data_IF_607973780063
#
_entry.id   IF_607973780063
#
_cell.length_a   1.000
_cell.length_b   1.000
_cell.length_c   1.000
_cell.angle_alpha   90.00
_cell.angle_beta   90.00
_cell.angle_gamma   90.00
#
_symmetry.space_group_name_H-M   'P 1'
#
loop_
_entity.id
_entity.type
_entity.pdbx_description
1 polymer ?
#
# COMPACT_ATOMS: atom_id res chain seq x y z
N UNK A 1 7.42 -21.10 5.74
CA UNK A 1 6.89 -20.36 7.10
C UNK A 1 5.17 -20.58 6.93
N UNK A 2 4.84 -20.14 5.69
CA UNK A 2 3.50 -19.47 5.05
C UNK A 2 2.99 -21.14 4.54
N UNK A 3 3.67 -21.82 3.81
CA UNK A 3 2.72 -23.17 3.79
C UNK A 3 2.24 -23.94 5.03
N UNK A 4 2.47 -23.75 6.02
CA UNK A 4 2.69 -24.35 7.36
C UNK A 4 0.97 -24.05 8.08
N UNK A 5 0.16 -24.16 8.40
CA UNK A 5 -1.41 -24.28 9.38
C UNK A 5 -0.53 -23.98 10.65
N UNK A 6 -0.06 -24.28 11.12
CA UNK A 6 0.61 -23.67 12.55
C UNK A 6 1.50 -22.83 12.62
N UNK A 7 2.00 -22.49 11.49
CA UNK A 7 3.12 -20.73 11.51
C UNK A 7 1.85 -19.99 11.13
N UNK A 8 0.76 -20.27 10.32
CA UNK A 8 0.77 -19.43 9.32
C UNK A 8 -1.15 -19.68 9.11
N UNK A 9 -1.71 -19.92 10.32
CA UNK A 9 -3.39 -19.76 10.12
C UNK A 9 -4.26 -18.71 9.61
N UNK A 10 -5.00 -19.58 8.59
CA UNK A 10 -5.82 -18.95 7.59
C UNK A 10 -7.44 -18.34 8.35
N UNK A 11 -7.67 -19.10 9.66
CA UNK A 11 -9.12 -19.03 9.73
C UNK A 11 -8.81 -18.43 11.02
N UNK A 12 -7.74 -17.14 11.46
CA UNK A 12 -8.20 -16.39 13.01
C UNK A 12 -8.94 -15.21 12.33
N UNK A 13 -9.86 -14.33 13.24
CA UNK A 13 -10.54 -13.17 13.23
C UNK A 13 -9.51 -11.91 13.72
N UNK A 14 -8.34 -12.27 14.30
CA UNK A 14 -7.27 -11.04 14.50
C UNK A 14 -5.90 -12.16 13.84
N UNK A 15 -5.27 -11.12 13.53
CA UNK A 15 -3.78 -11.57 12.93
C UNK A 15 -2.96 -9.81 13.24
N UNK A 16 -1.99 -9.95 14.12
CA UNK A 16 -1.12 -9.03 14.74
C UNK A 16 0.38 -9.38 13.78
N UNK A 17 0.50 -8.56 13.34
CA UNK A 17 2.03 -8.43 13.09
C UNK A 17 2.88 -7.04 13.86
N UNK A 18 4.39 -7.28 14.10
CA UNK A 18 5.70 -6.42 14.15
C UNK A 18 6.18 -6.41 13.53
N UNK A 19 6.52 -5.01 12.88
CA UNK A 19 7.84 -4.97 11.94
C UNK A 19 8.64 -3.41 12.50
N UNK A 20 9.55 -2.86 11.06
CA UNK A 20 9.99 -1.71 11.36
C UNK A 20 9.13 -0.56 10.72
N UNK A 21 9.32 0.58 10.99
CA UNK A 21 8.55 1.62 10.03
C UNK A 21 9.02 2.09 8.66
N UNK A 22 9.74 1.06 8.30
CA UNK A 22 10.62 0.90 7.09
C UNK A 22 9.58 0.19 5.88
N UNK A 23 9.38 -1.01 6.76
CA UNK A 23 8.60 -2.08 5.99
C UNK A 23 7.18 -1.51 6.20
N UNK A 24 6.63 -0.80 7.21
CA UNK A 24 5.50 -0.15 6.73
C UNK A 24 5.19 0.69 5.56
N UNK A 25 6.18 1.59 5.35
CA UNK A 25 5.83 2.38 4.29
C UNK A 25 6.13 2.07 3.22
N UNK A 26 7.15 0.65 2.93
CA UNK A 26 7.28 -0.16 1.69
C UNK A 26 5.56 -0.83 1.65
N UNK A 27 5.04 -1.63 2.29
CA UNK A 27 3.92 -2.12 2.71
C UNK A 27 2.48 -1.50 1.70
N UNK A 28 2.78 -0.01 2.46
CA UNK A 28 1.82 0.28 2.12
C UNK A 28 2.05 1.12 0.16
N UNK A 29 3.13 1.15 -0.10
CA UNK A 29 3.67 1.60 -1.26
C UNK A 29 3.12 0.74 -1.91
N UNK A 30 3.47 -0.48 -1.81
CA UNK A 30 3.32 -1.68 -2.09
C UNK A 30 1.75 -2.20 -2.76
N UNK A 31 1.09 -1.83 -1.77
CA UNK A 31 -0.64 -1.82 -1.54
C UNK A 31 -1.09 -0.34 -2.75
N UNK A 32 -0.60 -0.07 -3.58
CA UNK A 32 -0.29 1.03 -4.25
C UNK A 32 -1.66 2.14 -3.51
N UNK A 33 -0.99 2.44 -2.38
CA UNK A 33 -1.95 3.88 -1.43
C UNK A 33 -1.22 4.99 -2.00
N UNK A 34 -0.87 5.43 -3.54
CA UNK A 34 -0.34 6.62 -3.77
C UNK A 34 -1.50 7.68 -3.65
N UNK A 35 -2.37 8.17 -2.77
CA UNK A 35 -3.08 9.31 -2.75
C UNK A 35 -1.99 9.98 -1.07
N UNK A 36 -1.06 9.16 -1.30
CA UNK A 36 -0.21 9.56 -0.26
C UNK A 36 1.10 10.38 -0.76
N UNK A 37 1.38 10.11 -1.54
CA UNK A 37 1.79 10.65 -2.65
C UNK A 37 1.31 11.49 -3.93
N UNK A 38 0.25 12.01 -3.82
CA UNK A 38 -0.80 12.46 -5.17
C UNK A 38 0.24 13.75 -5.11
N UNK A 39 1.18 14.61 -4.66
CA UNK A 39 1.73 15.33 -4.83
C UNK A 39 2.93 15.46 -5.99
N UNK A 40 3.15 13.93 -6.42
CA UNK A 40 4.44 13.43 -7.19
C UNK A 40 5.59 12.90 -5.97
N UNK A 41 6.82 12.75 -6.54
CA UNK A 41 8.03 12.45 -5.44
C UNK A 41 8.43 13.84 -5.03
N UNK A 42 8.73 13.76 -3.79
CA UNK A 42 9.38 14.55 -3.26
C UNK A 42 10.67 15.69 -3.61
N UNK A 43 10.97 16.77 -3.95
CA UNK A 43 12.02 17.19 -4.54
C UNK A 43 13.00 17.46 -3.10
N UNK A 44 14.82 17.28 -3.62
CA UNK A 44 15.68 17.16 -2.71
C UNK A 44 16.13 18.43 -2.22
N UNK A 45 15.66 19.62 -3.19
CA UNK A 45 16.14 20.81 -3.22
C UNK A 45 15.79 21.84 -1.96
N UNK A 46 14.16 21.39 -1.96
CA UNK A 46 13.47 22.23 -1.08
C UNK A 46 12.38 21.42 -0.57
N UNK A 47 11.14 22.09 0.56
CA UNK A 47 10.24 21.68 1.02
C UNK A 47 9.32 21.84 0.13
N UNK A 48 8.71 21.23 0.07
CA UNK A 48 7.03 21.57 -0.61
C UNK A 48 6.41 21.58 0.06
N UNK A 49 5.44 22.91 0.09
CA UNK A 49 4.15 23.65 0.99
C UNK A 49 3.33 22.75 1.11
N UNK A 50 2.70 22.06 0.30
CA UNK A 50 1.41 21.36 -0.21
C UNK A 50 1.99 19.58 -0.28
N UNK A 51 2.98 19.41 0.59
CA UNK A 51 3.27 17.73 0.48
C UNK A 51 2.16 16.91 0.83
N UNK A 52 2.03 15.76 -0.09
CA UNK A 52 1.29 15.21 0.35
C UNK A 52 1.67 13.78 1.16
N UNK A 53 3.09 13.59 1.04
CA UNK A 53 3.82 12.88 1.89
C UNK A 53 4.29 13.39 2.75
N UNK A 54 3.69 12.93 4.10
CA UNK A 54 4.64 13.04 5.55
C UNK A 54 4.41 11.85 6.19
N UNK A 55 6.09 11.76 6.64
CA UNK A 55 6.63 10.62 7.54
C UNK A 55 5.75 10.35 8.51
N UNK A 56 5.65 11.51 9.58
CA UNK A 56 5.28 11.63 10.85
C UNK A 56 3.79 10.86 10.90
N UNK A 57 3.08 11.02 9.66
CA UNK A 57 1.31 10.89 9.27
C UNK A 57 1.65 9.83 9.11
N UNK A 58 2.35 8.67 8.33
CA UNK A 58 2.09 7.52 7.83
C UNK A 58 2.93 6.50 9.20
N UNK A 59 4.41 6.90 9.42
CA UNK A 59 5.06 5.84 10.18
C UNK A 59 5.81 6.68 11.61
N UNK A 60 5.06 7.16 12.12
CA UNK A 60 5.38 7.92 13.50
C UNK A 60 6.17 6.48 14.32
N UNK A 61 6.26 6.82 15.75
CA UNK A 61 6.56 5.74 16.56
C UNK A 61 5.43 5.08 17.13
N UNK A 62 5.38 3.83 17.31
CA UNK A 62 4.21 3.41 17.21
C UNK A 62 3.12 3.30 16.59
N UNK A 63 3.54 3.06 14.99
CA UNK A 63 2.45 3.14 14.05
C UNK A 63 1.82 2.15 14.15
N UNK A 64 0.45 1.98 13.35
CA UNK A 64 -0.39 1.16 13.18
C UNK A 64 -0.85 1.03 12.14
N UNK A 65 -1.39 0.50 11.36
CA UNK A 65 -2.02 -0.32 10.20
C UNK A 65 -3.05 -1.30 10.85
N UNK A 66 -4.53 -0.87 10.23
CA UNK A 66 -5.51 -2.12 10.13
C UNK A 66 -6.37 -2.15 8.82
N UNK A 67 -5.90 -3.71 9.19
CA UNK A 67 -6.88 -4.15 7.87
C UNK A 67 -8.41 -4.10 8.25
N UNK A 68 -9.40 -3.74 7.92
CA UNK A 68 -10.80 -4.11 8.52
C UNK A 68 -11.76 -5.09 7.43
N UNK A 69 -12.35 -5.95 7.91
CA UNK A 69 -13.04 -6.75 7.20
C UNK A 69 -14.12 -6.78 7.81
N UNK A 70 -15.43 -6.18 6.86
CA UNK A 70 -16.75 -5.64 7.69
C UNK A 70 -17.77 -6.39 6.55
N UNK A 71 -18.75 -6.59 7.53
CA UNK A 71 -20.14 -6.88 7.11
C UNK A 71 -20.99 -5.64 7.23
N UNK A 72 -21.44 -5.15 6.37
CA UNK A 72 -22.32 -4.02 6.42
C UNK A 72 -24.05 -4.77 5.58
N UNK A 73 -24.93 -4.01 6.56
CA UNK A 73 -26.33 -4.39 6.10
C UNK A 73 -26.57 -3.28 4.69
N UNK A 74 -26.11 -2.26 4.21
CA UNK A 74 -26.57 -1.71 3.24
C UNK A 74 -25.85 -2.18 1.84
N UNK A 75 -24.57 -3.39 2.00
CA UNK A 75 -24.05 -3.70 0.89
C UNK A 75 -24.08 -5.12 0.35
N UNK A 76 -23.76 -5.82 -0.52
CA UNK A 76 -23.43 -6.90 -0.64
C UNK A 76 -22.18 -7.55 -0.23
N UNK A 77 -22.22 -8.15 0.10
CA UNK A 77 -20.65 -8.94 0.62
C UNK A 77 -20.01 -8.19 1.62
N UNK A 78 -18.71 -8.81 1.54
CA UNK A 78 -17.53 -8.56 2.66
C UNK A 78 -17.00 -7.21 2.20
N UNK A 79 -16.86 -6.31 2.78
CA UNK A 79 -15.99 -5.04 2.86
C UNK A 79 -14.72 -4.65 3.28
N UNK A 80 -13.88 -4.21 2.61
CA UNK A 80 -12.29 -4.04 3.50
C UNK A 80 -12.26 -2.15 3.66
N UNK A 81 -11.42 -1.93 4.08
CA UNK A 81 -11.20 -0.89 4.53
C UNK A 81 -9.46 -1.20 5.05
N UNK A 82 -8.67 0.31 5.00
CA UNK A 82 -7.51 0.17 5.38
C UNK A 82 -7.28 1.91 6.37
N UNK A 83 -7.02 1.28 7.36
CA UNK A 83 -6.89 2.76 8.31
C UNK A 83 -5.21 2.73 8.89
N UNK A 84 -4.65 3.89 8.58
CA UNK A 84 -3.56 4.27 8.94
C UNK A 84 -3.17 5.07 10.04
N UNK A 85 -2.73 4.76 11.33
CA UNK A 85 -2.79 6.08 12.46
C UNK A 85 -4.19 6.70 12.77
N UNK A 86 -5.19 5.72 12.89
CA UNK A 86 -6.88 6.32 13.10
C UNK A 86 -6.92 7.12 11.88
N UNK A 87 -6.20 7.16 10.74
CA UNK A 87 -6.75 7.83 9.61
C UNK A 87 -7.31 6.99 8.60
N UNK A 88 -8.78 6.61 8.19
CA UNK A 88 -9.13 5.99 6.89
C UNK A 88 -8.26 6.95 5.75
N UNK A 89 -8.00 5.46 5.01
CA UNK A 89 -7.14 5.43 3.69
C UNK A 89 -8.33 5.54 2.68
N UNK A 90 -8.50 6.22 1.48
CA UNK A 90 -9.20 6.16 0.59
C UNK A 90 -8.53 4.94 -0.57
N UNK A 91 -9.10 4.20 -0.75
CA UNK A 91 -8.92 2.92 -1.71
C UNK A 91 -9.21 3.41 -3.24
N UNK A 92 -9.45 4.17 -3.23
CA UNK A 92 -9.74 4.74 -4.97
C UNK A 92 -7.97 4.84 -6.20
N UNK A 93 -7.68 4.60 -5.50
CA UNK A 93 -6.17 4.24 -5.80
C UNK A 93 -6.17 2.62 -6.59
N UNK A 94 -7.01 1.93 -6.03
CA UNK A 94 -6.70 0.60 -6.61
C UNK A 94 -8.16 0.90 -7.60
N UNK A 95 -7.73 -0.16 -8.74
CA UNK A 95 -8.52 -0.85 -9.58
C UNK A 95 -10.15 -0.86 -9.77
N UNK A 96 -11.40 -0.28 -9.74
CA UNK A 96 -12.43 -0.70 -9.74
C UNK A 96 -12.98 -0.64 -7.88
N UNK A 97 -12.59 -0.08 -7.16
CA UNK A 97 -12.70 0.79 -5.76
C UNK A 97 -13.15 1.83 -6.11
N UNK A 98 -14.72 2.07 -5.42
CA UNK A 98 -15.08 2.91 -5.43
C UNK A 98 -14.83 4.16 -4.48
N UNK A 99 -15.03 5.73 -4.75
CA UNK A 99 -15.02 6.81 -4.07
C UNK A 99 -16.52 6.06 -2.92
N UNK A 100 -15.87 5.82 -1.57
CA UNK A 100 -16.88 5.83 -0.53
C UNK A 100 -16.25 6.71 0.85
N UNK A 101 -16.97 7.35 1.62
CA UNK A 101 -16.77 8.13 2.53
C UNK A 101 -15.83 7.25 3.67
N UNK A 102 -16.73 5.90 3.85
CA UNK A 102 -15.68 5.08 5.40
C UNK A 102 -14.71 4.59 4.51
N UNK A 103 -14.13 4.51 3.13
CA UNK A 103 -13.32 4.22 2.53
C UNK A 103 -13.55 2.30 2.42
N UNK A 104 -14.34 2.09 2.88
CA UNK A 104 -14.99 1.03 2.05
C UNK A 104 -14.78 0.32 0.49
N UNK A 105 -14.25 -0.85 -0.01
CA UNK A 105 -14.24 -1.47 -1.27
C UNK A 105 -14.58 -2.46 -1.25
N UNK A 106 -15.42 -3.32 -2.25
CA UNK A 106 -15.80 -4.83 -2.09
C UNK A 106 -14.53 -5.82 -1.97
N UNK A 107 -14.61 -6.48 -1.12
CA UNK A 107 -13.32 -7.46 -0.59
C UNK A 107 -12.66 -7.74 -2.56
N UNK A 108 -13.73 -8.70 -3.07
CA UNK A 108 -13.12 -9.10 -4.49
C UNK A 108 -12.77 -8.28 -5.76
N UNK A 109 -13.28 -6.78 -5.10
CA UNK A 109 -12.55 -5.63 -6.03
C UNK A 109 -11.25 -5.48 -5.67
N UNK A 110 -10.69 -5.57 -4.14
CA UNK A 110 -9.46 -5.58 -4.03
C UNK A 110 -8.76 -6.17 -3.86
N UNK A 111 -9.18 -7.57 -3.64
CA UNK A 111 -8.38 -8.76 -3.92
C UNK A 111 -7.94 -8.58 -5.43
N UNK A 112 -9.05 -8.49 -6.50
CA UNK A 112 -8.39 -8.54 -7.58
C UNK A 112 -7.46 -7.19 -8.31
N UNK A 113 -7.69 -5.88 -7.67
CA UNK A 113 -6.76 -4.95 -7.75
C UNK A 113 -5.45 -5.71 -7.40
N UNK A 114 -5.12 -6.15 -6.08
CA UNK A 114 -3.76 -6.47 -5.66
C UNK A 114 -3.21 -7.47 -6.66
N UNK A 115 -3.82 -8.81 -7.18
CA UNK A 115 -3.67 -10.04 -7.50
C UNK A 115 -3.18 -9.22 -9.32
N UNK A 116 -3.65 -7.97 -9.91
CA UNK A 116 -3.49 -7.62 -10.83
C UNK A 116 -1.46 -6.54 -10.68
N UNK A 117 -1.43 -6.38 -9.53
CA UNK A 117 -0.05 -5.37 -9.16
C UNK A 117 0.88 -6.76 -8.70
N UNK A 118 0.34 -8.04 -8.31
CA UNK A 118 1.33 -9.28 -8.10
C UNK A 118 1.48 -9.88 -9.78
N UNK A 119 0.88 -9.80 -10.35
CA UNK A 119 1.27 -10.14 -12.03
C UNK A 119 2.07 -9.01 -12.86
N UNK A 120 1.90 -7.88 -12.21
CA UNK A 120 2.60 -7.08 -12.66
C UNK A 120 4.03 -6.59 -12.53
N UNK A 121 4.12 -7.48 -11.30
CA UNK A 121 5.56 -7.29 -10.31
C UNK A 121 6.32 -8.24 -10.36
N UNK A 122 7.36 -8.44 -10.83
CA UNK A 122 8.89 -8.87 -11.09
C UNK A 122 9.89 -8.71 -9.91
N UNK A 123 9.67 -9.50 -8.90
CA UNK A 123 10.85 -9.25 -7.57
C UNK A 123 12.33 -9.60 -8.19
N UNK A 124 12.35 -10.90 -8.80
CA UNK A 124 13.96 -11.10 -9.45
C UNK A 124 14.54 -9.78 -10.42
N UNK A 125 13.93 -9.55 -11.06
CA UNK A 125 14.24 -7.85 -12.02
C UNK A 125 14.40 -6.78 -10.77
N UNK A 126 13.19 -6.64 -10.19
CA UNK A 126 12.99 -5.31 -9.26
C UNK A 126 14.38 -5.58 -7.95
N UNK A 127 15.15 -6.67 -7.47
CA UNK A 127 16.02 -6.82 -6.57
C UNK A 127 17.17 -7.40 -7.27
N UNK A 128 17.13 -8.04 -7.96
CA UNK A 128 18.32 -8.59 -7.98
C UNK A 128 18.74 -8.22 -9.82
N UNK A 129 17.80 -7.57 -10.56
CA UNK A 129 17.90 -7.22 -11.73
C UNK A 129 19.79 -6.12 -12.15
N UNK A 130 20.08 -6.20 -13.48
CA UNK A 130 21.12 -4.97 -13.02
C UNK A 130 20.48 -3.92 -14.38
N UNK A 131 20.22 -3.10 -13.04
CA UNK A 131 19.83 -1.72 -13.67
C UNK A 131 20.13 -0.61 -12.56
N UNK A 132 20.38 0.73 -12.63
CA UNK A 132 20.80 1.91 -12.20
C UNK A 132 19.74 2.90 -12.17
N UNK A 133 19.80 3.63 -11.46
CA UNK A 133 19.12 4.97 -11.18
C UNK A 133 19.40 6.01 -11.20
N UNK A 134 19.25 6.71 -12.50
CA UNK A 134 20.02 7.82 -12.97
C UNK A 134 19.91 8.45 -11.64
N UNK A 135 20.97 9.87 -11.36
CA UNK A 135 20.77 10.89 -10.56
C UNK A 135 19.79 12.13 -10.68
N UNK A 136 19.20 12.62 -10.14
CA UNK A 136 18.37 13.97 -10.59
C UNK A 136 17.08 13.60 -10.71
N UNK A 137 15.88 13.84 -11.55
CA UNK A 137 15.03 13.74 -11.96
C UNK A 137 14.20 12.87 -13.08
N UNK A 138 15.08 12.10 -12.78
CA UNK A 138 14.81 11.14 -14.48
C UNK A 138 13.90 9.83 -14.09
N UNK A 139 14.55 8.92 -12.56
CA UNK A 139 13.35 8.71 -12.08
C UNK A 139 12.65 9.17 -10.92
N UNK A 140 11.65 9.05 -11.67
CA UNK A 140 10.34 9.70 -10.66
C UNK A 140 9.03 8.65 -10.21
N UNK A 141 9.01 8.03 -8.96
CA UNK A 141 8.17 7.21 -8.76
C UNK A 141 7.24 7.47 -7.33
N UNK A 142 6.47 7.23 -7.39
CA UNK A 142 5.70 7.21 -6.25
C UNK A 142 5.01 5.83 -6.06
N UNK A 143 4.79 4.83 -6.65
CA UNK A 143 4.20 3.70 -6.99
C UNK A 143 5.39 1.95 -6.43
N UNK A 144 7.03 3.13 -6.17
CA UNK A 144 7.74 2.00 -6.24
C UNK A 144 8.46 0.96 -7.33
N UNK A 145 7.83 1.76 -8.53
CA UNK A 145 8.40 0.93 -10.06
C UNK A 145 10.08 1.22 -10.04
N UNK A 146 10.55 -0.03 -10.43
CA UNK A 146 11.62 -0.08 -10.98
C UNK A 146 11.98 -0.03 -12.36
N UNK A 147 12.89 0.34 -12.91
CA UNK A 147 13.10 0.70 -14.38
C UNK A 147 12.59 -0.72 -14.86
N UNK A 148 12.22 -1.07 -15.99
CA UNK A 148 11.90 -1.95 -16.48
C UNK A 148 13.41 -2.85 -17.29
N UNK A 149 12.73 -4.05 -17.24
CA UNK A 149 14.10 -4.37 -18.62
C UNK A 149 14.33 -4.17 -19.52
N UNK A 150 15.51 -3.97 -20.44
CA UNK A 150 15.67 -3.85 -21.51
C UNK A 150 15.10 -4.40 -22.65
#
# INVERSE_FOLDING_TARGET
MDDNTTTFPLGQSLYVDATHKVVVLSVLTALNLNNFAATGPLPYTHIPPRRSFKTSHLAPFATNVYFQLLSCADTHGPQIRIIVNDGVVPLTSLRGCPHQPDGLCPLDTFVAALSEIIQTTDWQWGCHGNWSVTAGHVWNTTTGSYPPPA
#
